data_IF_334921275568
#
_entry.id   IF_334921275568
#
_cell.length_a   1.000
_cell.length_b   1.000
_cell.length_c   1.000
_cell.angle_alpha   90.00
_cell.angle_beta   90.00
_cell.angle_gamma   90.00
#
_symmetry.space_group_name_H-M   'P 1'
#
loop_
_entity.id
_entity.type
_entity.pdbx_description
1 polymer ?
#
# COMPACT_ATOMS: atom_id res chain seq x y z
N UNK A 1 59.53 29.96 22.25
CA UNK A 1 58.24 30.26 21.85
C UNK A 1 57.87 29.28 20.88
N UNK A 2 57.01 28.06 21.26
CA UNK A 2 56.38 27.18 20.62
C UNK A 2 54.96 27.62 20.88
N UNK A 3 54.39 27.80 19.13
CA UNK A 3 53.35 27.76 19.04
C UNK A 3 52.62 26.30 18.29
N UNK A 4 51.65 25.76 19.25
CA UNK A 4 50.65 24.91 18.78
C UNK A 4 49.84 25.30 18.19
N UNK A 5 49.91 24.59 17.08
CA UNK A 5 48.51 24.47 15.57
C UNK A 5 48.01 23.75 16.51
N UNK A 6 46.33 23.79 17.14
CA UNK A 6 45.34 23.34 17.22
C UNK A 6 44.86 22.59 16.35
N UNK A 7 44.82 21.51 15.28
CA UNK A 7 43.91 21.01 14.51
C UNK A 7 42.56 20.72 15.25
N UNK A 8 41.45 21.52 15.04
CA UNK A 8 40.15 21.34 15.25
C UNK A 8 39.15 20.70 14.17
N UNK A 9 39.36 19.35 14.01
CA UNK A 9 38.59 18.67 13.19
C UNK A 9 36.91 18.33 13.58
N UNK A 10 36.30 18.96 13.11
CA UNK A 10 34.85 19.19 13.11
C UNK A 10 34.24 17.80 12.41
N UNK A 11 34.39 16.82 12.85
CA UNK A 11 33.27 15.51 12.99
C UNK A 11 31.56 16.53 12.68
N UNK A 12 31.62 16.79 11.60
CA UNK A 12 30.35 16.86 11.25
C UNK A 12 29.51 15.84 11.35
N UNK A 13 28.76 14.77 12.29
CA UNK A 13 27.74 13.75 12.27
C UNK A 13 26.57 14.47 11.37
N UNK A 14 26.71 14.37 10.66
CA UNK A 14 25.18 14.18 9.84
C UNK A 14 24.05 13.54 9.92
N UNK A 15 23.30 14.22 10.76
CA UNK A 15 22.08 13.37 10.94
C UNK A 15 21.21 12.48 9.62
N UNK A 16 21.81 11.46 9.51
CA UNK A 16 21.13 10.99 8.44
C UNK A 16 19.62 10.83 8.42
N UNK A 17 19.30 11.70 8.13
CA UNK A 17 17.56 12.22 7.76
C UNK A 17 17.54 10.84 6.90
N UNK A 18 16.46 10.22 6.96
CA UNK A 18 16.18 9.13 6.58
C UNK A 18 15.69 9.80 4.58
N UNK A 19 16.05 9.68 3.68
CA UNK A 19 16.05 10.17 2.68
C UNK A 19 14.95 9.68 2.10
N UNK A 20 13.43 10.10 0.91
CA UNK A 20 13.19 9.50 0.69
C UNK A 20 14.02 8.74 -0.67
N UNK A 21 13.64 7.41 -0.38
CA UNK A 21 13.75 6.42 -1.38
C UNK A 21 12.80 6.07 -2.79
N UNK A 22 13.38 5.97 -3.74
CA UNK A 22 12.35 6.15 -4.77
C UNK A 22 13.26 4.54 -5.65
N UNK A 23 12.28 3.51 -6.03
CA UNK A 23 13.48 2.18 -6.49
C UNK A 23 12.13 1.82 -7.59
N UNK A 24 12.22 1.62 -8.57
CA UNK A 24 12.07 0.82 -10.02
C UNK A 24 12.14 -0.95 -9.64
N UNK A 25 11.42 -1.49 -9.95
CA UNK A 25 10.88 -3.16 -9.92
C UNK A 25 10.59 -3.57 -11.06
N UNK A 26 10.90 -4.86 -11.95
CA UNK A 26 10.21 -5.36 -13.23
C UNK A 26 9.40 -6.17 -12.28
N UNK A 27 7.96 -6.36 -12.64
CA UNK A 27 7.57 -7.55 -11.95
C UNK A 27 6.62 -8.62 -13.03
N UNK A 28 7.66 -9.60 -13.27
CA UNK A 28 7.06 -10.72 -15.26
C UNK A 28 6.54 -11.54 -14.27
N UNK A 29 5.49 -12.12 -14.83
CA UNK A 29 4.83 -13.35 -14.95
C UNK A 29 6.01 -14.30 -15.51
N UNK A 30 5.58 -15.05 -16.58
CA UNK A 30 6.56 -15.71 -17.27
C UNK A 30 6.85 -15.37 -18.27
N UNK A 31 7.95 -15.37 -19.11
CA UNK A 31 7.88 -14.73 -20.79
C UNK A 31 6.56 -15.42 -21.61
N UNK A 32 5.81 -16.72 -21.82
CA UNK A 32 5.09 -16.78 -22.20
C UNK A 32 3.48 -15.79 -21.73
N UNK A 33 3.67 -15.43 -20.58
CA UNK A 33 2.46 -14.85 -20.23
C UNK A 33 2.31 -13.62 -19.88
N UNK A 34 3.40 -13.37 -20.18
CA UNK A 34 3.80 -11.55 -20.61
C UNK A 34 3.45 -11.16 -21.92
N UNK A 35 3.94 -12.46 -22.59
CA UNK A 35 3.74 -12.11 -24.06
C UNK A 35 2.22 -12.47 -24.63
N UNK A 36 1.08 -13.18 -23.28
CA UNK A 36 -0.13 -13.43 -23.79
C UNK A 36 -0.83 -12.30 -24.45
N UNK A 37 -1.67 -12.48 -25.35
CA UNK A 37 -2.96 -11.40 -25.95
C UNK A 37 -4.39 -11.96 -24.92
N UNK A 38 -4.98 -11.30 -24.68
CA UNK A 38 -6.23 -11.45 -24.16
C UNK A 38 -7.21 -12.77 -24.90
N UNK A 39 -7.72 -13.77 -23.69
CA UNK A 39 -8.62 -14.80 -24.34
C UNK A 39 -9.75 -14.68 -24.69
N UNK A 40 -10.43 -15.03 -25.86
CA UNK A 40 -11.93 -14.98 -25.43
C UNK A 40 -12.42 -15.63 -24.84
N UNK A 41 -12.11 -16.59 -23.55
CA UNK A 41 -12.18 -17.58 -22.83
C UNK A 41 -12.57 -16.53 -21.66
N UNK A 42 -12.15 -15.55 -21.38
CA UNK A 42 -12.20 -14.37 -20.03
C UNK A 42 -12.96 -13.46 -20.49
N UNK A 43 -14.00 -12.82 -20.19
CA UNK A 43 -15.05 -11.72 -20.46
C UNK A 43 -14.42 -10.26 -20.51
N UNK A 44 -14.22 -9.61 -21.02
CA UNK A 44 -13.64 -8.22 -20.65
C UNK A 44 -14.52 -7.52 -19.48
N UNK A 45 -15.80 -7.81 -19.08
CA UNK A 45 -16.33 -7.61 -17.93
C UNK A 45 -17.11 -8.52 -17.35
N UNK A 46 -17.21 -9.36 -15.90
CA UNK A 46 -17.88 -10.19 -15.55
C UNK A 46 -18.69 -8.92 -13.95
N UNK A 47 -19.62 -9.68 -13.03
CA UNK A 47 -20.64 -8.91 -12.27
C UNK A 47 -20.14 -10.20 -11.25
N UNK A 48 -19.19 -9.69 -9.99
CA UNK A 48 -19.27 -10.91 -8.91
C UNK A 48 -20.62 -10.80 -7.55
N UNK A 49 -21.51 -11.05 -8.09
CA UNK A 49 -22.28 -10.43 -7.24
C UNK A 49 -22.36 -11.07 -5.40
N UNK A 50 -22.75 -9.68 -4.80
CA UNK A 50 -21.85 -9.67 -3.40
C UNK A 50 -23.01 -8.99 -2.76
N UNK A 51 -22.86 -9.37 -1.15
CA UNK A 51 -23.67 -8.61 -0.16
C UNK A 51 -22.47 -9.10 1.06
N UNK A 52 -22.87 -7.43 2.10
CA UNK A 52 -21.76 -7.36 2.73
C UNK A 52 -23.20 -8.20 4.02
N UNK A 53 -21.86 -9.46 5.09
CA UNK A 53 -22.51 -9.87 5.82
C UNK A 53 -22.19 -8.97 7.10
N UNK A 54 -21.30 -8.13 7.84
CA UNK A 54 -21.23 -7.02 8.37
C UNK A 54 -20.37 -6.33 7.72
N UNK A 55 -20.47 -5.09 8.54
CA UNK A 55 -19.53 -4.01 8.65
C UNK A 55 -18.50 -3.73 10.10
N UNK A 56 -17.33 -3.66 9.60
CA UNK A 56 -15.93 -3.46 10.69
C UNK A 56 -15.89 -1.77 10.78
N UNK A 57 -15.52 -1.01 11.81
CA UNK A 57 -14.78 0.17 11.92
C UNK A 57 -13.58 -0.12 12.31
N UNK A 58 -12.62 0.06 11.68
CA UNK A 58 -11.18 -0.23 12.26
C UNK A 58 -10.32 1.12 13.02
N UNK A 59 -9.83 1.01 14.10
CA UNK A 59 -9.48 2.51 14.72
C UNK A 59 -7.48 2.05 14.66
N UNK A 60 -7.25 2.46 13.95
CA UNK A 60 -5.51 2.81 14.29
C UNK A 60 -5.15 3.62 15.23
N UNK A 61 -3.97 3.63 16.12
CA UNK A 61 -3.34 3.90 17.13
C UNK A 61 -1.92 4.76 16.54
N UNK A 62 -1.49 5.88 17.40
CA UNK A 62 -0.10 6.22 16.71
C UNK A 62 0.63 5.00 16.58
N UNK A 63 1.72 5.28 15.70
CA UNK A 63 3.00 4.36 15.18
C UNK A 63 2.38 2.59 15.06
N UNK A 64 1.23 2.79 14.14
CA UNK A 64 0.67 0.97 13.85
C UNK A 64 0.86 1.27 12.37
N UNK A 65 2.16 0.55 12.08
CA UNK A 65 1.67 0.11 10.40
C UNK A 65 0.05 0.05 9.86
N UNK A 66 0.05 0.28 9.11
CA UNK A 66 -0.95 0.26 8.46
C UNK A 66 -1.49 -1.14 7.66
N UNK A 67 -0.78 -1.31 7.25
CA UNK A 67 -1.06 -3.00 6.47
C UNK A 67 -0.75 -3.91 7.35
N UNK A 68 0.30 -4.06 7.96
CA UNK A 68 0.24 -5.11 9.46
C UNK A 68 -0.62 -4.78 10.15
N UNK A 69 -1.45 -3.43 10.69
CA UNK A 69 -2.81 -3.87 11.54
C UNK A 69 -4.17 -3.69 10.59
N UNK A 70 -4.09 -3.80 9.30
CA UNK A 70 -5.05 -4.35 8.19
C UNK A 70 -5.32 -6.24 8.52
N UNK A 71 -3.88 -6.43 8.15
CA UNK A 71 -3.87 -8.13 8.08
C UNK A 71 -4.38 -8.83 9.28
N UNK A 72 -3.70 -8.22 10.29
CA UNK A 72 -3.93 -8.71 12.06
C UNK A 72 -5.49 -8.60 12.16
N UNK A 73 -6.00 -7.77 11.82
CA UNK A 73 -7.79 -7.53 11.79
C UNK A 73 -8.41 -8.54 11.07
N UNK A 74 -8.22 -8.50 9.62
CA UNK A 74 -8.04 -9.87 8.57
C UNK A 74 -8.29 -11.32 9.39
N UNK A 75 -7.09 -11.18 9.63
CA UNK A 75 -6.96 -12.76 10.50
C UNK A 75 -7.74 -12.79 11.58
N UNK A 76 -7.58 -12.37 12.47
CA UNK A 76 -8.46 -11.90 14.10
C UNK A 76 -9.85 -11.85 13.99
N UNK A 77 -10.21 -11.39 12.78
CA UNK A 77 -12.11 -11.45 12.75
C UNK A 77 -12.01 -12.92 11.45
N UNK A 78 -11.42 -13.04 11.51
CA UNK A 78 -11.40 -14.77 10.28
C UNK A 78 -12.11 -13.61 9.20
N UNK A 79 -11.67 -12.54 8.19
CA UNK A 79 -12.14 -11.82 6.98
C UNK A 79 -11.75 -13.27 6.17
N UNK A 80 -12.62 -13.71 5.32
CA UNK A 80 -11.71 -13.94 3.90
C UNK A 80 -12.00 -13.04 2.88
N UNK A 81 -12.99 -12.60 2.38
CA UNK A 81 -13.25 -11.46 1.56
C UNK A 81 -13.84 -10.46 2.19
N UNK A 82 -13.67 -9.34 1.91
CA UNK A 82 -13.88 -7.92 1.98
C UNK A 82 -13.44 -7.23 1.15
N UNK A 83 -14.44 -5.68 1.08
CA UNK A 83 -14.04 -4.55 0.17
C UNK A 83 -13.48 -3.37 1.77
N UNK A 84 -12.68 -2.79 1.14
CA UNK A 84 -12.32 -1.39 2.06
C UNK A 84 -13.23 -0.06 1.51
N UNK A 85 -14.41 0.28 2.31
CA UNK A 85 -15.17 0.87 2.18
C UNK A 85 -14.66 2.67 2.21
N UNK A 86 -14.21 2.53 3.01
CA UNK A 86 -13.18 4.25 3.45
C UNK A 86 -12.16 3.98 3.99
N UNK A 87 -11.14 4.74 4.36
CA UNK A 87 -10.39 4.83 5.34
C UNK A 87 -10.02 6.55 5.27
N UNK A 88 -9.50 7.28 6.44
CA UNK A 88 -9.25 8.46 6.52
C UNK A 88 -8.55 8.78 7.95
N UNK A 89 -7.29 9.49 8.23
CA UNK A 89 -6.24 9.75 9.14
C UNK A 89 -5.16 10.72 8.90
N UNK A 90 -4.11 10.37 9.62
CA UNK A 90 -2.63 10.78 8.94
C UNK A 90 -1.57 9.43 9.31
N UNK A 91 -0.25 10.03 8.02
CA UNK A 91 0.57 8.98 8.61
C UNK A 91 1.88 9.84 9.04
N UNK A 92 2.89 9.35 9.49
CA UNK A 92 4.16 10.09 9.72
C UNK A 92 5.22 9.55 9.47
N UNK A 93 5.23 8.68 7.98
CA UNK A 93 5.75 8.13 7.25
C UNK A 93 5.21 7.29 5.77
N UNK A 94 5.38 6.77 5.47
CA UNK A 94 4.63 6.21 3.97
C UNK A 94 5.86 5.36 3.24
N UNK A 95 5.41 4.30 2.55
CA UNK A 95 5.59 3.53 1.92
C UNK A 95 4.33 2.75 0.36
N UNK A 96 4.62 3.46 -0.34
CA UNK A 96 3.60 3.13 -1.61
C UNK A 96 4.22 2.69 -2.57
N UNK A 97 3.62 1.55 -3.86
CA UNK A 97 4.30 1.28 -5.36
C UNK A 97 2.65 2.24 -6.21
N UNK A 98 3.54 1.86 -7.65
CA UNK A 98 1.96 2.22 -8.76
C UNK A 98 3.11 1.69 -9.97
N UNK A 99 1.85 1.73 -10.75
CA UNK A 99 2.68 1.13 -12.00
C UNK A 99 3.13 1.99 -12.73
N UNK A 100 4.46 1.88 -13.39
CA UNK A 100 5.18 2.87 -13.99
C UNK A 100 5.30 2.61 -15.67
N UNK A 101 4.79 1.82 -16.19
CA UNK A 101 4.82 1.45 -17.60
C UNK A 101 3.29 0.98 -18.33
N UNK A 102 3.58 0.75 -19.28
CA UNK A 102 2.27 0.87 -20.42
C UNK A 102 2.22 -1.05 -20.94
N UNK A 103 3.37 -1.79 -20.95
CA UNK A 103 3.67 -3.13 -21.57
C UNK A 103 3.60 -3.88 -20.32
N UNK A 104 3.52 -5.32 -20.92
CA UNK A 104 3.92 -6.37 -19.70
C UNK A 104 5.68 -6.55 -19.96
N UNK A 105 6.65 -7.26 -19.44
CA UNK A 105 6.38 -6.91 -17.96
C UNK A 105 5.87 -5.65 -17.12
N UNK A 106 4.96 -5.59 -15.92
CA UNK A 106 4.90 -4.59 -15.67
C UNK A 106 5.95 -4.28 -14.76
N UNK A 107 5.76 -2.88 -14.37
CA UNK A 107 7.18 -2.08 -13.59
C UNK A 107 6.14 -1.82 -12.29
N UNK A 108 7.04 -1.34 -11.46
CA UNK A 108 6.47 -1.04 -10.18
C UNK A 108 7.65 -0.02 -9.87
N UNK A 109 6.89 1.17 -9.51
CA UNK A 109 7.79 2.36 -8.57
C UNK A 109 7.50 2.38 -7.05
N UNK A 110 8.49 2.08 -6.17
CA UNK A 110 8.65 2.36 -5.05
C UNK A 110 8.91 3.54 -4.53
N UNK A 111 7.65 4.50 -3.86
CA UNK A 111 8.38 5.12 -2.99
C UNK A 111 8.44 4.63 -1.71
N UNK A 112 9.53 5.67 -0.63
CA UNK A 112 9.52 5.37 0.59
C UNK A 112 9.58 6.55 0.99
N UNK A 113 9.21 7.60 2.04
CA UNK A 113 9.77 8.38 2.90
C UNK A 113 9.39 7.95 4.35
N UNK A 114 9.68 7.62 5.15
CA UNK A 114 9.77 7.16 6.20
C UNK A 114 9.53 8.65 7.32
N UNK A 115 9.81 9.93 7.06
CA UNK A 115 9.89 10.87 7.86
C UNK A 115 8.96 11.87 7.73
N UNK A 116 8.10 11.74 6.47
CA UNK A 116 7.43 12.99 5.76
C UNK A 116 5.88 12.77 6.31
N UNK A 117 5.29 13.29 6.79
CA UNK A 117 3.68 12.94 7.12
C UNK A 117 2.99 13.32 6.41
N UNK A 118 1.57 12.71 6.14
CA UNK A 118 0.71 13.44 5.31
C UNK A 118 -0.54 12.64 5.70
N UNK A 119 -1.51 13.46 5.43
CA UNK A 119 -3.28 13.01 5.32
C UNK A 119 -3.47 11.66 4.66
N UNK A 120 -3.52 11.25 5.52
CA UNK A 120 -4.86 9.76 4.55
C UNK A 120 -6.03 10.31 4.17
N UNK A 121 -6.20 11.08 2.84
CA UNK A 121 -7.97 11.31 2.57
C UNK A 121 -8.68 10.70 1.85
N UNK A 122 -7.99 9.16 1.19
CA UNK A 122 -8.66 8.22 0.80
C UNK A 122 -8.15 6.82 1.28
N UNK A 123 -8.69 5.37 1.18
CA UNK A 123 -8.21 3.91 1.44
C UNK A 123 -9.52 3.45 0.80
N UNK A 124 -8.55 2.60 -0.62
CA UNK A 124 -9.89 1.25 -0.68
C UNK A 124 -9.18 0.39 -0.87
N UNK A 125 -9.62 -0.71 -1.52
CA UNK A 125 -9.25 -1.71 -2.06
C UNK A 125 -9.95 -3.14 -1.51
N UNK A 126 -9.01 -4.46 -1.20
CA UNK A 126 -9.92 -5.90 -0.64
C UNK A 126 -9.14 -6.38 0.33
N UNK A 127 -9.86 -7.33 0.40
CA UNK A 127 -9.47 -8.57 1.21
C UNK A 127 -9.87 -9.82 0.52
N UNK A 128 -8.72 -10.61 0.49
CA UNK A 128 -8.84 -11.15 -0.91
C UNK A 128 -8.43 -12.69 -0.38
N UNK A 129 -9.15 -13.53 0.01
CA UNK A 129 -9.10 -14.56 0.47
C UNK A 129 -7.58 -14.77 1.90
N UNK A 130 -8.35 -13.28 2.84
CA UNK A 130 -7.56 -12.83 3.63
C UNK A 130 -6.16 -11.79 3.75
N UNK A 131 -6.06 -11.88 2.15
CA UNK A 131 -4.39 -10.98 1.61
C UNK A 131 -5.07 -9.86 1.36
N UNK A 132 -4.49 -8.58 1.91
CA UNK A 132 -5.08 -7.52 2.13
C UNK A 132 -4.92 -6.72 1.12
N UNK A 133 -5.16 -6.44 -0.40
CA UNK A 133 -4.97 -5.71 -1.11
C UNK A 133 -5.40 -4.30 -1.32
N UNK A 134 -4.58 -3.16 -0.30
CA UNK A 134 -5.12 -1.70 0.00
C UNK A 134 -4.22 -0.98 -1.04
N UNK A 135 -4.88 0.18 -1.77
CA UNK A 135 -4.42 1.61 -2.10
C UNK A 135 -4.80 2.39 -1.17
N UNK A 136 -3.94 3.45 -0.91
CA UNK A 136 -4.14 4.59 -0.33
C UNK A 136 -3.94 5.91 -1.49
N UNK A 137 -4.98 6.88 -0.51
CA UNK A 137 -4.33 8.68 -1.76
C UNK A 137 -3.75 9.54 -0.18
N UNK A 138 -2.62 10.08 -1.05
CA UNK A 138 -1.84 10.80 0.69
C UNK A 138 -1.77 12.05 0.20
N UNK A 139 -2.35 13.21 1.08
CA UNK A 139 -1.29 14.70 0.87
C UNK A 139 -0.77 15.27 1.93
N UNK A 140 0.15 16.14 1.30
CA UNK A 140 1.36 16.93 1.92
C UNK A 140 1.16 18.23 2.09
N UNK A 141 -0.39 19.12 1.56
CA UNK A 141 -0.74 20.23 1.49
C UNK A 141 -0.52 21.06 0.61
N UNK A 142 0.59 20.27 -0.40
CA UNK A 142 0.99 20.90 -1.77
C UNK A 142 0.47 19.69 -3.38
N UNK A 143 0.00 18.66 -3.08
CA UNK A 143 -0.25 17.56 -3.65
C UNK A 143 -1.03 16.52 -3.07
N UNK A 144 -1.81 15.82 -3.87
CA UNK A 144 -2.39 14.46 -3.64
C UNK A 144 -1.54 13.10 -4.53
N UNK A 145 -0.94 12.50 -3.49
CA UNK A 145 -0.16 10.92 -3.98
C UNK A 145 -0.45 9.93 -3.43
N UNK A 146 0.17 8.57 -3.83
CA UNK A 146 -0.80 7.80 -3.43
C UNK A 146 -0.13 6.18 -4.46
N UNK A 147 -0.90 5.14 -4.05
CA UNK A 147 -0.61 3.89 -4.37
C UNK A 147 -0.92 3.07 -3.78
N UNK A 148 -0.43 1.43 -3.84
CA UNK A 148 -0.51 0.13 -3.24
C UNK A 148 0.16 0.33 -2.06
N UNK A 149 -0.53 0.44 -1.06
CA UNK A 149 0.19 0.36 -0.01
C UNK A 149 0.74 -0.92 0.72
N UNK A 150 2.40 -0.14 1.59
CA UNK A 150 2.97 -0.99 1.82
C UNK A 150 3.29 -1.09 3.23
N UNK A 151 4.18 -1.74 3.72
CA UNK A 151 5.01 -1.98 5.23
C UNK A 151 5.74 -0.92 5.52
N UNK A 152 5.32 -0.34 6.04
CA UNK A 152 6.46 1.19 6.60
C UNK A 152 5.03 2.39 6.61
N UNK A 153 4.00 2.12 6.40
CA UNK A 153 3.53 3.19 6.51
C UNK A 153 2.49 3.61 7.79
N UNK A 154 3.31 3.97 8.77
CA UNK A 154 3.09 4.53 9.79
C UNK A 154 1.73 5.71 10.35
N UNK A 155 0.98 5.47 11.15
CA UNK A 155 -0.02 6.14 11.67
C UNK A 155 0.90 7.63 12.43
N UNK A 156 0.03 8.55 11.84
CA UNK A 156 0.20 9.92 12.88
C UNK A 156 -0.57 10.07 14.18
N UNK A 157 -1.36 10.93 13.84
CA UNK A 157 -2.54 10.21 14.96
C UNK A 157 -3.65 10.00 15.54
N UNK A 158 -4.37 9.18 14.13
CA UNK A 158 -5.00 8.22 14.22
C UNK A 158 -5.47 7.83 12.78
N UNK A 159 -5.97 6.59 12.41
CA UNK A 159 -6.40 6.49 11.40
C UNK A 159 -7.56 5.70 11.43
N UNK A 160 -8.91 5.69 10.48
CA UNK A 160 -9.89 4.71 10.56
C UNK A 160 -10.33 4.45 9.35
N UNK A 161 -10.28 3.12 9.28
CA UNK A 161 -10.59 2.11 8.29
C UNK A 161 -12.09 1.44 8.44
N UNK A 162 -12.61 1.41 7.26
CA UNK A 162 -13.77 0.71 7.59
C UNK A 162 -14.02 -0.24 6.12
N UNK A 163 -14.38 -1.71 6.80
CA UNK A 163 -14.34 -3.34 5.60
C UNK A 163 -15.64 -2.99 5.82
N UNK A 164 -16.17 -3.64 4.72
CA UNK A 164 -17.16 -4.18 4.32
C UNK A 164 -16.90 -5.84 4.60
N UNK A 165 -17.31 -6.70 5.00
CA UNK A 165 -16.59 -7.77 5.03
C UNK A 165 -17.90 -8.84 3.92
N UNK A 166 -17.45 -9.74 3.12
CA UNK A 166 -18.37 -10.03 2.11
C UNK A 166 -19.61 -11.31 2.57
N UNK A 167 -20.32 -11.96 2.20
CA UNK A 167 -21.52 -13.00 2.64
C UNK A 167 -20.66 -14.12 2.04
N UNK A 168 -20.30 -15.44 2.06
CA UNK A 168 -19.85 -16.20 1.58
C UNK A 168 -21.37 -17.20 1.05
N UNK A 169 -20.97 -17.93 0.01
CA UNK A 169 -19.59 -17.81 -0.85
C UNK A 169 -19.48 -16.53 -1.83
N UNK A 170 -18.42 -16.28 -2.15
CA UNK A 170 -17.80 -14.76 -2.64
C UNK A 170 -16.31 -15.60 -3.59
N UNK A 171 -16.07 -15.53 -4.61
CA UNK A 171 -14.96 -15.89 -5.68
C UNK A 171 -14.22 -14.40 -5.64
N UNK A 172 -12.86 -14.36 -5.06
CA UNK A 172 -12.60 -12.74 -5.59
C UNK A 172 -10.64 -13.48 -6.15
N UNK A 173 -10.80 -14.72 -6.27
CA UNK A 173 -8.85 -15.11 -6.52
C UNK A 173 -8.77 -14.77 -8.08
N UNK A 174 -9.03 -14.24 -8.99
CA UNK A 174 -8.61 -13.45 -9.99
C UNK A 174 -8.96 -11.35 -10.03
N UNK A 175 -9.34 -10.93 -9.04
CA UNK A 175 -9.87 -9.55 -9.15
C UNK A 175 -8.65 -8.94 -9.30
N UNK A 176 -7.43 -9.74 -8.91
CA UNK A 176 -5.79 -8.41 -8.93
C UNK A 176 -4.46 -9.60 -9.79
N UNK A 177 -5.72 -10.72 -10.41
CA UNK A 177 -4.56 -11.60 -11.31
C UNK A 177 -4.62 -11.25 -13.05
N UNK A 178 -3.38 -10.56 -12.50
CA UNK A 178 -2.62 -10.04 -14.23
C UNK A 178 -3.04 -10.94 -15.23
N UNK A 179 -2.69 -11.97 -14.71
CA UNK A 179 -2.40 -13.34 -16.22
C UNK A 179 -4.12 -14.02 -16.11
N UNK A 180 -4.84 -13.53 -15.65
CA UNK A 180 -6.03 -13.85 -16.38
C UNK A 180 -6.39 -12.45 -17.11
N UNK A 181 -6.50 -12.99 -18.42
CA UNK A 181 -7.07 -12.04 -19.26
C UNK A 181 -7.07 -12.89 -21.25
#
# INVERSE_FOLDING_TARGET
MRITFGLALLLAAGACASQQTRREVTTPASPAEDARPNSNRVPEVYAIPAQFERVLILRFKYQTDLLAGLERMAKEHKIRNAVILAGAGSVRGYHVHSVSNRSFPSRNVYVRDPTHPADLVSMNGYVINGRVHAHVTLTDGEKAFGGHLEPGTEVFTSAVVTLGVLREPVDLTRVDDKTYR
#
